data_IF_487370140654
#
_entry.id   IF_487370140654
#
_cell.length_a   1.000
_cell.length_b   1.000
_cell.length_c   1.000
_cell.angle_alpha   90.00
_cell.angle_beta   90.00
_cell.angle_gamma   90.00
#
_symmetry.space_group_name_H-M   'P 1'
#
loop_
_entity.id
_entity.type
_entity.pdbx_description
1 polymer ?
#
# COMPACT_ATOMS: atom_id res chain seq x y z
N UNK A 1 40.65 -48.48 38.98
CA UNK A 1 41.77 -48.25 38.25
C UNK A 1 41.19 -48.10 36.47
N UNK A 2 41.74 -47.13 35.76
CA UNK A 2 41.04 -46.52 34.15
C UNK A 2 42.05 -47.98 33.46
N UNK A 3 40.74 -48.24 32.39
CA UNK A 3 41.49 -48.01 31.01
C UNK A 3 40.52 -48.70 30.04
N UNK A 4 39.63 -48.27 29.05
CA UNK A 4 40.00 -47.45 27.79
C UNK A 4 40.53 -48.31 26.87
N UNK A 5 39.66 -48.92 25.15
CA UNK A 5 39.42 -48.34 24.59
C UNK A 5 38.64 -48.65 23.28
N UNK A 6 37.73 -48.07 22.66
CA UNK A 6 37.74 -47.87 21.38
C UNK A 6 37.66 -48.56 20.40
N UNK A 7 36.02 -48.89 19.22
CA UNK A 7 36.39 -48.02 17.98
C UNK A 7 34.83 -48.85 17.45
N UNK A 8 33.70 -47.34 16.74
CA UNK A 8 33.26 -46.50 15.54
C UNK A 8 32.58 -48.25 15.02
N UNK A 9 31.26 -48.21 14.29
CA UNK A 9 30.86 -47.75 13.03
C UNK A 9 29.45 -47.45 13.06
N UNK A 10 28.77 -46.31 12.83
CA UNK A 10 28.16 -45.70 11.66
C UNK A 10 27.38 -46.43 10.06
N UNK A 11 25.97 -46.11 10.68
CA UNK A 11 25.24 -46.25 10.07
C UNK A 11 23.74 -45.40 9.86
N UNK A 12 23.22 -44.61 9.56
CA UNK A 12 23.22 -43.57 8.33
C UNK A 12 21.63 -44.19 8.09
N UNK A 13 20.87 -42.86 7.92
CA UNK A 13 19.19 -43.13 6.89
C UNK A 13 18.30 -43.59 7.87
N UNK A 14 17.02 -42.83 8.14
CA UNK A 14 16.32 -42.45 6.81
C UNK A 14 16.03 -40.64 7.55
N UNK A 15 16.81 -39.66 6.52
CA UNK A 15 16.36 -38.49 5.93
C UNK A 15 14.59 -38.50 5.73
N UNK A 16 13.69 -38.15 6.44
CA UNK A 16 12.42 -38.45 6.96
C UNK A 16 12.39 -36.55 6.66
N UNK A 17 13.08 -35.99 5.33
CA UNK A 17 13.46 -33.96 5.69
C UNK A 17 12.45 -33.73 4.42
N UNK A 18 10.98 -34.13 5.24
CA UNK A 18 10.10 -32.65 5.29
C UNK A 18 10.07 -31.12 5.59
N UNK A 19 11.33 -31.02 5.38
CA UNK A 19 11.22 -29.58 5.25
C UNK A 19 10.64 -29.03 4.25
N UNK A 20 9.11 -29.09 4.08
CA UNK A 20 8.58 -28.14 4.03
C UNK A 20 8.47 -26.63 4.27
N UNK A 21 9.81 -26.57 3.22
CA UNK A 21 10.00 -24.88 2.63
C UNK A 21 9.01 -24.88 2.32
N UNK A 22 7.58 -24.15 2.63
CA UNK A 22 6.70 -23.45 2.37
C UNK A 22 7.25 -21.84 1.73
N UNK A 23 7.50 -22.17 0.59
CA UNK A 23 7.95 -20.51 0.23
C UNK A 23 6.89 -20.09 0.70
N UNK A 24 6.85 -19.36 2.15
CA UNK A 24 5.80 -17.91 2.19
C UNK A 24 7.33 -16.98 1.73
N UNK A 25 6.75 -16.24 0.37
CA UNK A 25 6.87 -15.44 -0.36
C UNK A 25 6.97 -13.93 0.72
N UNK A 26 8.26 -13.65 0.46
CA UNK A 26 8.05 -12.61 1.73
C UNK A 26 7.61 -11.76 0.94
N UNK A 27 5.92 -11.06 1.87
CA UNK A 27 5.82 -9.62 1.27
C UNK A 27 6.23 -8.75 2.23
N UNK A 28 6.19 -7.54 1.27
CA UNK A 28 7.19 -6.30 1.96
C UNK A 28 5.98 -5.46 2.06
N UNK A 29 5.88 -5.09 2.81
CA UNK A 29 4.48 -3.35 3.14
C UNK A 29 4.82 -2.47 3.72
N UNK A 30 4.37 -1.52 2.76
CA UNK A 30 4.82 -0.15 3.53
C UNK A 30 3.08 0.81 3.41
N UNK A 31 3.87 1.73 4.56
CA UNK A 31 2.16 2.56 4.19
C UNK A 31 2.95 4.12 4.40
N UNK A 32 2.23 5.09 3.63
CA UNK A 32 2.25 6.41 3.12
C UNK A 32 1.08 6.95 3.74
N UNK A 33 1.54 8.43 3.79
CA UNK A 33 0.23 9.55 4.33
C UNK A 33 0.70 10.35 3.55
N UNK A 34 -0.06 10.45 2.66
CA UNK A 34 0.16 11.65 1.06
C UNK A 34 -1.12 12.94 1.54
N UNK A 35 -0.45 14.05 0.96
CA UNK A 35 -1.63 14.89 0.98
C UNK A 35 -1.85 14.73 -0.61
N UNK A 36 -3.87 14.94 -0.23
CA UNK A 36 -4.36 14.85 -1.40
C UNK A 36 -4.85 16.03 -2.68
N UNK A 37 -4.43 15.94 -3.38
CA UNK A 37 -4.07 17.21 -4.51
C UNK A 37 -5.41 17.34 -5.01
N UNK A 38 -6.43 18.33 -5.10
CA UNK A 38 -7.17 19.11 -5.50
C UNK A 38 -7.35 18.99 -6.89
N UNK A 39 -7.65 18.84 -7.64
CA UNK A 39 -7.61 19.64 -9.12
C UNK A 39 -9.19 19.45 -9.96
N UNK A 40 -9.34 20.42 -11.09
CA UNK A 40 -10.52 20.59 -11.74
C UNK A 40 -11.90 21.09 -10.58
N UNK A 41 -11.40 21.51 -9.61
CA UNK A 41 -12.29 22.07 -8.95
C UNK A 41 -13.12 23.73 -9.80
N UNK A 42 -14.32 23.74 -9.65
CA UNK A 42 -14.86 25.00 -9.75
C UNK A 42 -14.20 26.05 -9.25
N UNK A 43 -13.94 27.09 -9.78
CA UNK A 43 -13.78 28.56 -9.25
C UNK A 43 -15.07 28.99 -8.58
N UNK A 44 -16.21 28.93 -8.89
CA UNK A 44 -17.61 29.50 -8.29
C UNK A 44 -18.26 29.05 -7.76
N UNK A 45 -17.82 27.65 -7.08
CA UNK A 45 -19.00 27.25 -5.89
C UNK A 45 -17.13 26.62 -4.94
N UNK A 46 -17.48 27.35 -3.39
CA UNK A 46 -16.28 26.48 -2.61
C UNK A 46 -17.20 25.45 -2.56
N UNK A 47 -16.26 24.65 -1.38
CA UNK A 47 -16.51 22.89 -1.41
C UNK A 47 -15.71 22.55 0.03
N UNK A 48 -16.87 21.84 0.87
CA UNK A 48 -16.13 21.47 1.88
C UNK A 48 -15.91 19.94 1.81
N UNK A 49 -14.71 19.20 2.79
CA UNK A 49 -14.97 17.34 1.89
C UNK A 49 -15.12 17.40 3.45
N UNK A 50 -16.12 16.20 3.44
CA UNK A 50 -16.30 15.50 4.56
C UNK A 50 -15.30 14.82 5.11
N UNK A 51 -15.36 14.88 6.56
CA UNK A 51 -14.32 14.28 7.62
C UNK A 51 -12.98 15.34 7.68
N UNK A 52 -13.09 16.28 7.06
CA UNK A 52 -11.99 16.98 7.13
C UNK A 52 -10.45 16.34 6.47
N UNK A 53 -10.93 15.53 5.10
CA UNK A 53 -9.59 14.95 5.35
C UNK A 53 -8.48 15.86 4.25
N UNK A 54 -7.36 15.74 5.01
CA UNK A 54 -6.12 16.27 4.25
C UNK A 54 -5.37 15.35 3.75
N UNK A 55 -5.64 14.58 4.33
CA UNK A 55 -3.92 13.40 3.76
C UNK A 55 -5.09 11.71 3.37
N UNK A 56 -4.64 11.16 2.42
CA UNK A 56 -4.86 9.81 1.87
C UNK A 56 -3.65 9.03 2.76
N UNK A 57 -4.59 7.80 2.97
CA UNK A 57 -3.29 6.86 3.30
C UNK A 57 -2.76 5.94 2.34
N UNK A 58 -1.77 5.72 1.91
CA UNK A 58 -1.19 4.69 0.72
C UNK A 58 -0.81 3.24 1.37
N UNK A 59 -1.20 2.32 0.71
CA UNK A 59 -0.54 0.91 1.40
C UNK A 59 0.50 0.14 0.02
N UNK A 60 1.27 -0.08 0.13
CA UNK A 60 1.93 -0.89 -0.92
C UNK A 60 2.35 -1.89 -0.35
N UNK A 61 2.47 -2.92 -1.23
CA UNK A 61 2.67 -3.95 -0.91
C UNK A 61 3.57 -5.13 -2.30
N UNK A 62 4.50 -5.51 -2.07
CA UNK A 62 5.41 -6.01 -3.23
C UNK A 62 5.85 -7.36 -2.73
N UNK A 63 6.04 -8.50 -3.30
CA UNK A 63 7.22 -9.51 -3.36
C UNK A 63 8.47 -8.85 -3.36
N UNK A 64 9.14 -8.03 -3.15
CA UNK A 64 10.07 -7.97 -3.03
C UNK A 64 10.29 -6.56 -2.31
N UNK A 65 11.68 -6.43 -1.60
CA UNK A 65 12.10 -5.08 -1.03
C UNK A 65 11.50 -3.76 -1.34
N UNK A 66 10.79 -3.00 -0.66
CA UNK A 66 9.98 -1.56 -0.86
C UNK A 66 11.32 -0.74 -1.00
N UNK A 67 11.75 -0.13 -1.89
CA UNK A 67 12.61 1.16 -2.21
C UNK A 67 11.63 2.51 -2.40
N UNK A 68 10.29 2.14 -2.53
CA UNK A 68 9.73 3.65 -2.80
C UNK A 68 9.61 4.67 -1.71
N UNK A 69 9.17 5.66 -1.86
CA UNK A 69 9.37 6.67 -0.91
C UNK A 69 8.23 7.38 -0.80
N UNK A 70 7.67 8.35 0.20
CA UNK A 70 6.22 8.85 0.30
C UNK A 70 6.47 9.81 -0.91
N UNK A 71 7.37 10.84 -1.14
CA UNK A 71 7.54 11.42 -2.48
C UNK A 71 7.57 10.43 -3.68
N UNK A 72 7.47 9.76 -3.70
CA UNK A 72 6.91 8.58 -5.01
C UNK A 72 5.84 8.70 -5.76
N UNK A 73 5.08 9.14 -4.78
CA UNK A 73 3.48 9.04 -4.61
C UNK A 73 2.92 10.30 -5.01
N UNK A 74 1.89 10.33 -5.66
CA UNK A 74 0.57 11.60 -5.44
C UNK A 74 -1.04 11.25 -5.44
N UNK A 75 -1.44 11.51 -4.56
CA UNK A 75 -3.40 11.46 -4.28
C UNK A 75 -3.73 12.48 -5.27
N UNK A 76 -4.83 12.24 -5.82
CA UNK A 76 -5.64 13.27 -6.42
C UNK A 76 -6.93 13.22 -6.62
N UNK A 77 -7.54 13.61 -6.37
CA UNK A 77 -9.02 14.15 -6.22
C UNK A 77 -9.47 15.16 -7.17
N UNK A 78 -9.77 14.28 -8.45
CA UNK A 78 -10.67 15.27 -9.78
C UNK A 78 -12.30 15.13 -9.78
N UNK A 79 -12.42 16.75 -9.83
CA UNK A 79 -13.72 17.05 -9.53
C UNK A 79 -14.69 17.50 -10.85
N UNK A 80 -13.86 16.98 -12.38
CA UNK A 80 -14.32 17.52 -13.39
C UNK A 80 -15.49 16.85 -13.62
N UNK A 81 -15.92 15.14 -13.19
CA UNK A 81 -17.23 14.90 -13.32
C UNK A 81 -18.20 15.18 -12.05
N UNK A 82 -17.75 16.33 -11.54
CA UNK A 82 -19.24 16.75 -10.35
C UNK A 82 -19.91 17.56 -11.20
N UNK A 83 -21.31 17.05 -10.82
CA UNK A 83 -22.93 17.52 -11.19
C UNK A 83 -22.87 19.18 -10.55
N UNK A 84 -22.37 20.33 -11.06
CA UNK A 84 -22.83 21.13 -9.92
C UNK A 84 -24.01 21.54 -9.62
N UNK A 85 -24.87 21.21 -10.41
CA UNK A 85 -26.37 21.41 -9.69
C UNK A 85 -26.72 20.71 -8.45
N UNK A 86 -25.85 19.99 -8.03
CA UNK A 86 -26.16 19.25 -6.83
C UNK A 86 -25.66 20.05 -5.63
N UNK A 87 -25.99 19.25 -4.37
CA UNK A 87 -25.39 19.85 -3.18
C UNK A 87 -23.93 18.80 -2.66
N UNK A 88 -23.85 17.84 -3.38
CA UNK A 88 -23.05 16.99 -3.34
C UNK A 88 -22.41 16.23 -4.52
N UNK A 89 -20.92 15.57 -4.37
CA UNK A 89 -20.59 14.51 -4.86
C UNK A 89 -19.79 13.65 -4.22
N UNK A 90 -19.67 12.35 -4.60
CA UNK A 90 -18.62 11.58 -4.62
C UNK A 90 -17.63 11.17 -5.09
N UNK A 91 -15.91 11.63 -5.46
CA UNK A 91 -15.16 11.60 -5.66
C UNK A 91 -13.99 10.57 -5.57
N UNK A 92 -13.63 9.40 -6.34
CA UNK A 92 -12.54 8.55 -6.05
C UNK A 92 -11.43 9.25 -6.14
N UNK A 93 -10.54 8.84 -5.48
CA UNK A 93 -8.99 9.15 -5.06
C UNK A 93 -8.08 8.35 -5.77
N UNK A 94 -7.66 8.63 -6.92
CA UNK A 94 -6.49 8.12 -7.70
C UNK A 94 -5.15 8.56 -7.39
N UNK A 95 -4.42 7.90 -7.49
CA UNK A 95 -2.77 7.82 -7.11
C UNK A 95 -1.91 7.55 -8.71
N UNK A 96 -0.53 8.95 -8.86
CA UNK A 96 0.19 8.84 -9.47
C UNK A 96 1.36 8.21 -9.16
N UNK A 97 2.01 7.33 -9.58
CA UNK A 97 3.60 6.85 -8.63
C UNK A 97 4.33 7.04 -9.40
N UNK A 98 5.89 7.62 -9.73
CA UNK A 98 6.75 7.54 -9.96
C UNK A 98 8.25 6.44 -9.54
N UNK A 99 7.43 5.86 -8.72
CA UNK A 99 8.40 4.75 -8.01
C UNK A 99 9.01 3.21 -9.13
N UNK A 100 10.33 3.50 -9.19
CA UNK A 100 11.17 2.78 -9.94
C UNK A 100 10.63 1.32 -9.66
N UNK A 101 10.22 0.67 -8.40
CA UNK A 101 10.18 -0.52 -8.33
C UNK A 101 8.79 -1.05 -9.11
N UNK A 102 9.12 -2.13 -9.61
CA UNK A 102 8.28 -2.77 -10.18
C UNK A 102 7.19 -3.95 -9.19
N UNK A 103 6.43 -4.07 -10.19
CA UNK A 103 5.60 -5.02 -9.38
C UNK A 103 4.54 -4.64 -7.71
N UNK A 104 4.87 -2.99 -7.80
CA UNK A 104 3.84 -2.73 -6.83
C UNK A 104 2.20 -2.82 -6.52
N UNK A 105 1.81 -3.54 -5.38
CA UNK A 105 0.17 -3.25 -5.70
C UNK A 105 -0.09 -1.79 -4.64
N UNK A 106 -0.66 -1.70 -5.06
CA UNK A 106 -0.73 0.10 -4.46
C UNK A 106 -2.49 0.04 -4.12
N UNK A 107 -2.25 0.01 -3.27
CA UNK A 107 -4.51 0.83 -2.32
C UNK A 107 -4.06 2.12 -1.85
N UNK A 108 -5.33 2.96 -2.04
CA UNK A 108 -5.55 4.37 -1.55
C UNK A 108 -6.48 4.11 -0.49
N UNK A 109 -6.65 4.74 0.48
CA UNK A 109 -7.38 5.21 1.80
C UNK A 109 -7.74 6.47 2.04
N UNK A 110 -8.95 6.80 2.39
CA UNK A 110 -10.11 6.07 1.84
C UNK A 110 -10.05 6.29 -0.03
N UNK A 111 -10.72 5.48 -0.18
CA UNK A 111 -11.07 5.24 -2.32
C UNK A 111 -11.75 6.44 -2.29
N UNK A 112 -12.98 6.75 -1.76
CA UNK A 112 -13.51 7.64 -2.19
C UNK A 112 -13.90 8.89 -1.18
N UNK A 113 -14.39 10.20 -1.16
CA UNK A 113 -14.85 11.14 -0.70
C UNK A 113 -15.94 11.98 -1.16
N UNK A 114 -16.82 12.12 -0.29
CA UNK A 114 -17.95 12.96 -0.17
C UNK A 114 -17.50 13.96 -0.13
N UNK A 115 -17.71 14.82 -1.43
CA UNK A 115 -17.00 16.82 -1.18
C UNK A 115 -18.81 17.17 -1.04
N UNK A 116 -19.24 18.40 -0.31
CA UNK A 116 -20.21 19.03 -0.03
C UNK A 116 -20.22 20.62 -0.79
N UNK A 117 -20.63 20.86 -1.81
CA UNK A 117 -20.53 21.98 -2.13
C UNK A 117 -21.32 23.10 -1.32
N UNK A 118 -20.63 24.43 -1.48
CA UNK A 118 -21.08 25.66 -0.49
C UNK A 118 -22.02 26.76 -1.05
N UNK A 119 -22.96 27.10 -0.54
CA UNK A 119 -23.82 27.98 -1.68
C UNK A 119 -23.43 29.16 -0.97
#
# INVERSE_FOLDING_TARGET
MKKNKIIKIFSIVLFGGIVLVGCASRKYEATYNIPIFYINNSAERQFKIQNDLANAVINVESPQEISATAEDFKVIMDMQNCDLTKDSCEVELKYETTSKNKDLKVTVNPQRVLVQFIN
#
